data_IF_828886191276
#
_entry.id   IF_828886191276
#
_cell.length_a   1.000
_cell.length_b   1.000
_cell.length_c   1.000
_cell.angle_alpha   90.00
_cell.angle_beta   90.00
_cell.angle_gamma   90.00
#
_symmetry.space_group_name_H-M   'P 1'
#
loop_
_entity.id
_entity.type
_entity.pdbx_description
1 polymer ?
#
# COMPACT_ATOMS: atom_id res chain seq x y z
N UNK A 1 31.72 26.03 41.87
CA UNK A 1 30.29 27.35 41.92
C UNK A 1 29.88 27.21 40.81
N UNK A 2 28.39 27.19 41.75
CA UNK A 2 27.48 26.70 40.44
C UNK A 2 26.65 27.82 39.58
N UNK A 3 26.75 28.30 38.81
CA UNK A 3 26.15 29.03 37.79
C UNK A 3 24.66 28.76 37.43
N UNK A 4 23.79 29.57 37.74
CA UNK A 4 22.61 29.42 36.56
C UNK A 4 22.30 29.36 35.70
N UNK A 5 21.29 29.25 35.08
CA UNK A 5 21.09 29.96 33.68
C UNK A 5 20.57 31.55 34.23
N UNK A 6 20.87 32.19 33.06
CA UNK A 6 20.43 33.69 33.02
C UNK A 6 18.89 33.66 32.50
N UNK A 7 18.31 34.67 32.97
CA UNK A 7 17.03 34.38 31.92
C UNK A 7 17.14 34.77 30.33
N UNK A 8 17.96 35.47 30.13
CA UNK A 8 17.95 35.45 28.21
C UNK A 8 18.41 34.46 27.62
N UNK A 9 19.05 33.44 28.70
CA UNK A 9 19.60 32.26 28.01
C UNK A 9 18.48 31.32 28.32
N UNK A 10 17.56 31.06 29.06
CA UNK A 10 16.67 30.78 29.09
C UNK A 10 15.46 31.02 27.91
N UNK A 11 15.61 32.21 27.75
CA UNK A 11 14.44 32.85 26.60
C UNK A 11 14.92 32.49 25.34
N UNK A 12 16.29 32.35 25.34
CA UNK A 12 16.87 32.27 23.69
C UNK A 12 16.82 30.58 23.64
N UNK A 13 16.42 29.47 24.60
CA UNK A 13 16.54 28.28 24.03
C UNK A 13 15.38 28.36 23.87
N UNK A 14 14.35 28.37 24.22
CA UNK A 14 12.93 28.27 24.03
C UNK A 14 12.34 28.71 22.62
N UNK A 15 13.09 29.85 22.33
CA UNK A 15 13.06 30.08 21.06
C UNK A 15 12.96 29.65 19.98
N UNK A 16 14.49 29.26 19.97
CA UNK A 16 15.37 28.47 19.62
C UNK A 16 14.07 26.65 18.94
N UNK A 17 13.99 26.47 20.15
CA UNK A 17 13.41 25.26 20.41
C UNK A 17 11.86 25.21 19.33
N UNK A 18 11.36 26.54 19.81
CA UNK A 18 10.06 26.86 19.56
C UNK A 18 10.18 26.47 18.24
N UNK A 19 10.73 27.64 17.34
CA UNK A 19 11.17 27.19 15.54
C UNK A 19 11.50 26.21 14.72
N UNK A 20 11.97 25.54 16.01
CA UNK A 20 12.74 24.35 15.48
C UNK A 20 11.42 23.29 14.91
N UNK A 21 10.90 23.18 16.46
CA UNK A 21 9.74 22.69 16.69
C UNK A 21 8.35 22.81 15.45
N UNK A 22 8.05 24.16 14.95
CA UNK A 22 7.65 24.82 13.94
C UNK A 22 7.72 24.01 12.42
N UNK A 23 8.92 23.88 12.15
CA UNK A 23 9.56 23.40 11.21
C UNK A 23 9.57 21.98 11.02
N UNK A 24 10.36 21.09 12.07
CA UNK A 24 10.08 19.56 12.32
C UNK A 24 8.56 18.75 12.18
N UNK A 25 7.72 19.23 13.13
CA UNK A 25 6.67 18.78 13.30
C UNK A 25 5.59 18.78 11.67
N UNK A 26 5.67 19.40 10.74
CA UNK A 26 5.14 18.91 9.40
C UNK A 26 6.14 18.02 8.95
N UNK A 27 7.08 18.33 8.44
CA UNK A 27 8.11 17.61 8.06
C UNK A 27 8.04 16.01 8.59
N UNK A 28 8.12 16.04 9.70
CA UNK A 28 7.69 14.24 10.58
C UNK A 28 6.21 14.02 9.72
N UNK A 29 5.09 14.88 9.76
CA UNK A 29 3.81 14.34 9.15
C UNK A 29 4.13 13.43 7.97
N UNK A 30 4.65 14.31 7.31
CA UNK A 30 4.88 14.29 5.74
C UNK A 30 5.41 12.49 5.29
N UNK A 31 6.84 13.06 6.43
CA UNK A 31 7.72 11.48 6.23
C UNK A 31 6.69 10.73 6.27
N UNK A 32 5.76 10.59 7.69
CA UNK A 32 4.64 9.08 8.00
C UNK A 32 3.99 9.01 7.14
N UNK A 33 3.45 9.49 6.52
CA UNK A 33 2.58 9.08 5.51
C UNK A 33 3.31 8.67 4.04
N UNK A 34 4.42 8.90 3.72
CA UNK A 34 5.12 8.52 3.08
C UNK A 34 5.87 7.05 3.45
N UNK A 35 5.53 6.77 4.80
CA UNK A 35 6.12 5.40 5.52
C UNK A 35 5.06 4.31 5.39
N UNK A 36 3.78 5.04 5.21
CA UNK A 36 2.39 3.97 5.40
C UNK A 36 2.39 3.90 4.02
N UNK A 37 2.34 4.66 3.01
CA UNK A 37 1.94 4.67 1.78
C UNK A 37 2.98 3.60 1.46
N UNK A 38 4.47 3.34 1.58
CA UNK A 38 5.29 2.35 0.83
C UNK A 38 5.28 0.85 1.76
N UNK A 39 4.72 0.79 2.62
CA UNK A 39 4.46 -0.06 3.65
C UNK A 39 2.71 -0.79 2.67
N UNK A 40 1.98 0.21 2.00
CA UNK A 40 1.02 -0.29 1.56
C UNK A 40 1.12 -1.09 0.16
N UNK A 41 1.93 -0.04 -0.22
CA UNK A 41 2.81 -0.33 -1.89
C UNK A 41 3.30 -1.82 -1.53
N UNK A 42 3.81 -2.03 -0.51
CA UNK A 42 4.75 -3.52 -0.78
C UNK A 42 3.79 -4.55 -0.11
N UNK A 43 2.76 -4.26 0.67
CA UNK A 43 1.83 -5.23 1.02
C UNK A 43 0.80 -5.57 -0.43
N UNK A 44 0.71 -4.55 -1.24
CA UNK A 44 -0.32 -4.64 -2.46
C UNK A 44 0.54 -5.70 -3.02
N UNK A 45 1.77 -4.81 -3.50
CA UNK A 45 2.95 -5.95 -4.12
C UNK A 45 3.15 -7.53 -3.98
N UNK A 46 3.08 -7.81 -2.79
CA UNK A 46 3.12 -9.14 -1.81
C UNK A 46 1.77 -9.77 -2.44
N UNK A 47 0.86 -9.21 -1.91
CA UNK A 47 -0.65 -10.01 -2.12
C UNK A 47 -0.66 -10.46 -3.10
N UNK A 48 -0.33 -9.39 -4.40
CA UNK A 48 -0.64 -9.61 -5.99
C UNK A 48 0.09 -11.02 -5.80
N UNK A 49 1.51 -10.97 -5.74
CA UNK A 49 2.49 -12.15 -6.03
C UNK A 49 1.76 -13.48 -5.38
N UNK A 50 1.17 -12.95 -4.10
CA UNK A 50 0.43 -14.21 -3.09
C UNK A 50 -0.62 -15.03 -3.80
N UNK A 51 -1.12 -14.23 -4.49
CA UNK A 51 -2.18 -14.62 -5.43
C UNK A 51 -2.09 -15.40 -6.31
N UNK A 52 -0.67 -14.58 -7.58
CA UNK A 52 -0.10 -15.55 -8.43
C UNK A 52 0.47 -16.20 -7.94
N UNK A 53 1.25 -16.71 -6.47
CA UNK A 53 1.65 -18.14 -6.43
C UNK A 53 0.68 -19.03 -5.96
N UNK A 54 0.01 -18.34 -5.83
CA UNK A 54 -1.07 -19.74 -5.27
C UNK A 54 -2.07 -20.83 -6.29
N UNK A 55 -2.23 -19.47 -7.18
CA UNK A 55 -2.76 -19.86 -8.95
C UNK A 55 -1.72 -21.13 -9.19
N UNK A 56 -0.39 -20.67 -9.45
CA UNK A 56 0.33 -20.99 -10.27
C UNK A 56 0.77 -22.55 -9.68
N UNK A 57 0.83 -22.80 -8.10
CA UNK A 57 1.10 -23.72 -7.04
C UNK A 57 -0.31 -25.30 -7.30
N UNK A 58 -1.12 -24.25 -6.89
CA UNK A 58 -2.56 -24.89 -6.49
C UNK A 58 -3.54 -24.97 -7.27
N UNK A 59 -3.34 -23.75 -8.87
CA UNK A 59 -4.61 -23.79 -9.09
C UNK A 59 -5.39 -23.38 -9.01
N UNK A 60 -5.53 -22.60 -7.97
CA UNK A 60 -6.69 -21.76 -7.32
C UNK A 60 -6.06 -20.57 -6.47
N UNK A 61 -6.69 -19.18 -6.55
CA UNK A 61 -6.16 -18.26 -6.54
C UNK A 61 -7.05 -17.61 -4.94
N UNK A 62 -5.88 -17.22 -4.09
CA UNK A 62 -6.34 -17.14 -3.00
C UNK A 62 -5.66 -15.36 -2.04
N UNK A 63 -6.67 -14.57 -2.05
CA UNK A 63 -6.10 -13.45 -1.73
C UNK A 63 -6.64 -13.31 -0.01
N UNK A 64 -6.84 -14.55 0.86
CA UNK A 64 -6.80 -14.33 2.73
C UNK A 64 -5.38 -14.34 2.86
N UNK A 65 -4.60 -14.21 2.22
CA UNK A 65 -3.15 -13.77 2.73
C UNK A 65 -2.93 -12.57 3.88
N UNK A 66 -2.11 -12.37 4.60
CA UNK A 66 -1.55 -11.60 5.64
C UNK A 66 -1.84 -10.20 4.75
N UNK A 67 -0.40 -9.99 3.80
CA UNK A 67 0.07 -9.04 3.06
C UNK A 67 -1.65 -8.29 2.63
N UNK A 68 -2.62 -9.29 2.19
CA UNK A 68 -4.23 -9.05 1.49
C UNK A 68 -5.08 -8.18 2.53
N UNK A 69 -5.09 -9.20 3.73
CA UNK A 69 -5.71 -8.32 4.76
C UNK A 69 -4.95 -7.37 5.68
N UNK A 70 -3.84 -6.59 5.27
CA UNK A 70 -3.63 -5.42 5.92
C UNK A 70 -3.49 -4.42 4.89
N UNK A 71 -4.69 -4.65 3.93
CA UNK A 71 -4.52 -3.58 2.58
C UNK A 71 -6.26 -2.28 3.01
N UNK A 72 -5.72 -1.41 3.09
CA UNK A 72 -6.38 -0.15 3.31
C UNK A 72 -6.84 0.97 2.54
N UNK A 73 -5.84 1.14 1.16
CA UNK A 73 -6.03 1.64 -0.08
C UNK A 73 -6.48 1.34 -0.86
N UNK A 74 -6.36 -0.39 -1.09
CA UNK A 74 -6.85 -0.92 -2.45
C UNK A 74 -7.27 -2.37 -1.33
N UNK A 75 -8.23 -3.06 -2.42
CA UNK A 75 -8.55 -4.30 -2.58
C UNK A 75 -8.13 -5.35 -3.84
N UNK A 76 -7.47 -6.53 -3.57
CA UNK A 76 -6.96 -7.72 -4.42
C UNK A 76 -8.78 -8.27 -4.39
N UNK A 77 -9.01 -8.97 -5.31
CA UNK A 77 -10.78 -8.99 -5.46
C UNK A 77 -10.00 -10.57 -6.29
N UNK A 78 -10.49 -11.72 -5.83
CA UNK A 78 -10.16 -12.86 -6.93
C UNK A 78 -11.70 -12.65 -7.62
N UNK A 79 -11.52 -12.57 -9.47
CA UNK A 79 -12.91 -12.77 -9.82
C UNK A 79 -13.10 -14.50 -9.95
N UNK A 80 -14.27 -14.45 -10.07
CA UNK A 80 -14.85 -16.18 -10.08
C UNK A 80 -15.14 -16.89 -11.67
N UNK A 81 -14.93 -17.91 -11.18
CA UNK A 81 -14.71 -18.03 -13.23
C UNK A 81 -15.73 -18.24 -13.95
N UNK A 82 -15.63 -18.45 -15.16
CA UNK A 82 -16.56 -18.35 -15.94
C UNK A 82 -18.20 -19.45 -15.80
N UNK A 83 -17.96 -20.52 -15.17
CA UNK A 83 -17.94 -21.44 -14.78
C UNK A 83 -19.56 -21.48 -14.10
N UNK A 84 -19.75 -19.50 -13.00
CA UNK A 84 -20.89 -19.56 -12.27
C UNK A 84 -20.45 -20.13 -10.84
N UNK A 85 -19.27 -21.36 -10.45
CA UNK A 85 -19.39 -21.71 -9.52
C UNK A 85 -18.49 -21.02 -8.27
N UNK A 86 -18.51 -19.81 -8.46
CA UNK A 86 -17.30 -19.17 -7.87
C UNK A 86 -16.17 -19.39 -7.59
N UNK A 87 -15.68 -20.46 -8.72
CA UNK A 87 -14.43 -20.95 -8.42
C UNK A 87 -13.38 -19.83 -8.26
N UNK A 88 -12.26 -19.58 -7.89
CA UNK A 88 -10.96 -18.86 -7.75
C UNK A 88 -9.97 -19.65 -9.05
N UNK A 89 -10.41 -20.05 -10.31
CA UNK A 89 -8.96 -20.73 -11.20
C UNK A 89 -9.32 -19.80 -12.56
N UNK A 90 -9.35 -18.72 -12.80
CA UNK A 90 -9.54 -18.15 -13.73
C UNK A 90 -7.86 -17.81 -13.98
N UNK A 91 -7.04 -16.95 -13.24
CA UNK A 91 -6.25 -16.76 -13.33
C UNK A 91 -6.24 -15.17 -13.35
N UNK A 92 -7.14 -15.10 -12.73
CA UNK A 92 -7.58 -12.99 -12.93
C UNK A 92 -8.32 -12.73 -11.61
N UNK A 93 -7.22 -11.61 -11.19
CA UNK A 93 -7.92 -10.71 -10.05
C UNK A 93 -7.72 -9.32 -10.42
N UNK A 94 -8.59 -8.50 -9.86
CA UNK A 94 -9.03 -7.02 -9.63
C UNK A 94 -8.22 -6.00 -8.75
N UNK A 95 -7.75 -5.29 -8.97
CA UNK A 95 -7.04 -4.39 -8.05
C UNK A 95 -7.63 -3.22 -7.85
N UNK A 96 -8.59 -2.94 -6.88
CA UNK A 96 -9.48 -1.69 -7.24
C UNK A 96 -9.11 -0.83 -5.94
N UNK A 97 -9.13 0.43 -6.07
CA UNK A 97 -9.08 1.55 -5.35
C UNK A 97 -10.03 1.39 -4.24
N UNK A 98 -9.70 1.62 -2.63
CA UNK A 98 -10.80 1.61 -2.09
C UNK A 98 -11.14 3.00 -1.16
N UNK A 99 -9.93 3.91 -1.03
CA UNK A 99 -9.86 4.94 -0.20
C UNK A 99 -8.69 5.73 -1.09
N UNK A 100 -9.29 6.84 -1.38
CA UNK A 100 -8.45 8.08 -1.57
C UNK A 100 -7.75 9.25 -0.71
N UNK A 101 -8.10 9.21 0.77
CA UNK A 101 -7.92 10.11 1.74
C UNK A 101 -6.75 9.61 2.46
N UNK A 102 -6.10 10.98 2.89
CA UNK A 102 -4.77 10.74 3.76
C UNK A 102 -3.76 10.10 2.78
N UNK A 103 -2.66 9.52 3.50
CA UNK A 103 -1.59 8.62 2.30
C UNK A 103 -2.38 7.62 1.61
N UNK A 104 -3.56 7.25 1.85
CA UNK A 104 -3.91 6.50 0.69
C UNK A 104 -3.88 7.30 -0.75
N UNK A 105 -4.05 8.52 -1.05
CA UNK A 105 -3.59 9.82 -2.16
C UNK A 105 -2.49 9.57 -2.34
N UNK A 106 -1.10 9.37 -2.39
CA UNK A 106 -0.18 9.36 -2.65
C UNK A 106 0.23 7.47 -3.19
N UNK A 107 -0.56 6.60 -1.77
CA UNK A 107 -0.41 5.37 -2.79
C UNK A 107 -1.04 5.41 -4.12
N UNK A 108 -1.71 5.74 -4.24
CA UNK A 108 -2.84 6.02 -5.32
C UNK A 108 -1.97 6.24 -6.74
N UNK A 109 -1.53 7.71 -6.25
CA UNK A 109 -0.43 8.17 -7.81
C UNK A 109 0.52 7.37 -7.97
N UNK A 110 1.56 6.24 -6.58
CA UNK A 110 1.98 5.37 -7.29
C UNK A 110 2.17 4.23 -7.57
N UNK A 111 0.43 3.40 -7.23
CA UNK A 111 -0.10 2.49 -7.62
C UNK A 111 -0.26 2.82 -9.71
N UNK A 112 -0.79 3.79 -10.07
CA UNK A 112 -0.85 4.21 -11.35
C UNK A 112 0.53 4.59 -11.99
N UNK A 113 1.49 4.68 -11.22
CA UNK A 113 2.68 4.74 -12.24
C UNK A 113 3.33 3.97 -12.51
N UNK A 114 3.05 2.81 -11.42
CA UNK A 114 3.40 1.32 -11.30
C UNK A 114 2.59 0.05 -12.23
N UNK A 115 1.28 1.27 -12.78
CA UNK A 115 0.45 -0.05 -13.61
C UNK A 115 0.26 -0.79 -12.36
N UNK A 116 0.03 -0.82 -11.48
CA UNK A 116 -1.13 -2.21 -10.16
C UNK A 116 -2.45 -2.31 -10.44
N UNK A 117 -2.99 -1.42 -10.70
CA UNK A 117 -4.62 -1.25 -10.62
C UNK A 117 -5.01 -2.12 -12.25
N UNK A 118 -6.17 -1.87 -11.87
CA UNK A 118 -7.34 -2.91 -12.29
C UNK A 118 -6.91 -4.58 -12.63
N UNK A 119 -7.19 -4.72 -13.74
CA UNK A 119 -7.32 -6.21 -13.79
C UNK A 119 -5.78 -7.44 -14.55
N UNK A 120 -5.50 -7.79 -13.18
CA UNK A 120 -4.07 -8.73 -13.43
C UNK A 120 -4.47 -10.03 -14.08
N UNK A 121 -3.56 -10.69 -14.82
CA UNK A 121 -4.24 -12.12 -15.30
C UNK A 121 -2.78 -12.83 -15.45
N UNK A 122 -2.79 -13.89 -14.46
CA UNK A 122 -1.59 -14.75 -14.30
C UNK A 122 -1.76 -16.28 -14.90
N UNK A 123 -2.81 -16.73 -15.81
CA UNK A 123 -2.86 -17.21 -16.32
C UNK A 123 -1.88 -17.83 -17.90
N UNK A 124 -1.58 -16.49 -18.15
CA UNK A 124 -1.15 -16.17 -19.67
C UNK A 124 -2.50 -15.79 -20.60
N UNK A 125 -2.30 -15.65 -21.89
CA UNK A 125 -3.03 -15.60 -22.98
C UNK A 125 -3.94 -17.06 -22.87
N UNK A 126 -4.95 -16.84 -22.50
CA UNK A 126 -5.65 -18.57 -23.06
C UNK A 126 -5.39 -19.22 -24.49
N UNK A 127 -4.77 -19.99 -25.10
CA UNK A 127 -4.47 -20.31 -26.29
C UNK A 127 -5.73 -21.25 -27.02
N UNK A 128 -6.89 -20.50 -27.24
CA UNK A 128 -7.80 -21.23 -27.56
C UNK A 128 -7.74 -22.52 -29.30
N UNK A 129 -7.94 -23.38 -28.56
CA UNK A 129 -7.12 -24.63 -29.34
C UNK A 129 -8.62 -25.39 -30.38
N UNK A 130 -9.83 -24.42 -29.90
CA UNK A 130 -11.22 -24.55 -30.53
C UNK A 130 -11.11 -23.27 -31.83
N UNK A 131 -10.47 -22.95 -32.23
CA UNK A 131 -10.42 -22.03 -33.43
C UNK A 131 -10.10 -22.59 -34.58
#
# INVERSE_FOLDING_TARGET
MRRGFTMIELIFVIVIIGILAAVAIPKLAATRDDAKASTELNNLATCINDVGTSFTSRGVEDNSTAACNALKCYSVNVEGGTDGAGSNTDGNISVDNISTEGFCANVKTAVEAKDMNGTKVFGGTQIDYNS
#
